data_IF_309495283958
#
_entry.id   IF_309495283958
#
_cell.length_a   1.000
_cell.length_b   1.000
_cell.length_c   1.000
_cell.angle_alpha   90.00
_cell.angle_beta   90.00
_cell.angle_gamma   90.00
#
_symmetry.space_group_name_H-M   'P 1'
#
loop_
_entity.id
_entity.type
_entity.pdbx_description
1 polymer ?
#
# COMPACT_ATOMS: atom_id res chain seq x y z
N UNK A 1 4.18 -14.33 21.98
CA UNK A 1 3.82 -13.31 22.35
C UNK A 1 4.33 -12.22 20.55
N UNK A 2 5.88 -12.37 20.55
CA UNK A 2 6.42 -11.60 19.30
C UNK A 2 6.19 -12.64 18.04
N UNK A 3 6.13 -13.84 18.04
CA UNK A 3 5.79 -14.42 16.61
C UNK A 3 4.25 -13.92 16.18
N UNK A 4 3.17 -13.73 16.59
CA UNK A 4 2.11 -13.65 16.69
C UNK A 4 1.72 -12.28 15.90
N UNK A 5 2.56 -10.91 16.39
CA UNK A 5 2.00 -9.73 15.77
C UNK A 5 2.89 -9.40 14.71
N UNK A 6 4.29 -10.63 14.36
CA UNK A 6 4.79 -10.68 13.10
C UNK A 6 4.13 -11.33 12.00
N UNK A 7 3.42 -12.70 12.83
CA UNK A 7 2.53 -13.27 12.17
C UNK A 7 1.23 -12.65 11.27
N UNK A 8 0.49 -12.00 12.14
CA UNK A 8 -0.01 -10.70 12.18
C UNK A 8 0.25 -9.97 10.65
N UNK A 9 1.51 -8.85 10.97
CA UNK A 9 1.77 -8.14 10.02
C UNK A 9 1.76 -8.69 8.69
N UNK A 10 2.97 -9.74 8.95
CA UNK A 10 3.15 -10.44 7.66
C UNK A 10 1.54 -10.72 7.02
N UNK A 11 0.51 -11.09 7.13
CA UNK A 11 -0.74 -11.58 6.62
C UNK A 11 -1.17 -10.13 5.82
N UNK A 12 -1.26 -8.90 6.87
CA UNK A 12 -1.76 -7.66 6.59
C UNK A 12 -1.06 -7.03 5.45
N UNK A 13 -0.09 -7.10 5.52
CA UNK A 13 0.97 -6.37 3.95
C UNK A 13 1.25 -7.18 3.16
N UNK A 14 0.77 -8.82 3.48
CA UNK A 14 0.92 -9.63 1.91
C UNK A 14 -0.43 -9.69 1.52
N UNK A 15 -1.87 -9.34 2.05
CA UNK A 15 -2.74 -8.71 1.37
C UNK A 15 -2.53 -7.62 0.63
N UNK A 16 -2.34 -6.68 1.43
CA UNK A 16 -2.03 -5.57 0.75
C UNK A 16 -1.26 -5.36 -0.67
N UNK A 17 -0.01 -6.50 -0.70
CA UNK A 17 0.80 -6.76 -1.82
C UNK A 17 0.15 -7.54 -2.72
N UNK A 18 -1.19 -8.26 -2.99
CA UNK A 18 -1.96 -8.88 -3.05
C UNK A 18 -3.02 -8.23 -3.87
N UNK A 19 -3.82 -7.40 -3.25
CA UNK A 19 -4.44 -6.58 -3.78
C UNK A 19 -3.72 -5.58 -4.52
N UNK A 20 -3.12 -4.70 -4.40
CA UNK A 20 -2.36 -3.88 -5.32
C UNK A 20 -2.08 -4.25 -6.78
N UNK A 21 -1.25 -6.10 -6.53
CA UNK A 21 -0.86 -6.75 -7.95
C UNK A 21 -2.47 -7.06 -8.94
N UNK A 22 -3.10 -7.64 -7.52
CA UNK A 22 -4.70 -7.36 -8.69
C UNK A 22 -4.59 -6.41 -9.41
N UNK A 23 -4.87 -5.23 -8.91
CA UNK A 23 -5.07 -3.97 -9.25
C UNK A 23 -4.52 -3.49 -10.44
N UNK A 24 -3.43 -3.82 -10.45
CA UNK A 24 -2.42 -3.52 -11.57
C UNK A 24 -2.31 -4.40 -12.95
N UNK A 25 -3.35 -5.34 -12.85
CA UNK A 25 -3.58 -6.58 -13.79
C UNK A 25 -5.00 -6.07 -14.64
N UNK A 26 -5.60 -5.96 -13.66
CA UNK A 26 -7.31 -5.74 -13.33
C UNK A 26 -7.76 -5.35 -12.60
N UNK A 27 -9.11 -4.63 -13.49
CA UNK A 27 -9.45 -4.34 -15.13
C UNK A 27 -8.30 -3.88 -15.54
N UNK A 28 -7.82 -4.18 -17.22
CA UNK A 28 -7.37 -4.15 -18.01
C UNK A 28 -7.72 -2.71 -18.98
N UNK A 29 -6.10 -2.05 -19.22
CA UNK A 29 -6.53 -0.67 -20.12
C UNK A 29 -6.24 0.75 -18.67
N UNK A 30 -6.39 2.15 -19.69
CA UNK A 30 -5.63 3.38 -19.46
C UNK A 30 -6.72 4.18 -19.65
N UNK A 31 -8.03 3.37 -20.01
CA UNK A 31 -9.10 4.45 -20.33
C UNK A 31 -10.06 4.45 -18.88
N UNK A 32 -10.65 6.08 -19.29
CA UNK A 32 -11.29 6.17 -17.41
C UNK A 32 -12.16 5.84 -16.87
N UNK A 33 -13.06 4.58 -17.78
CA UNK A 33 -13.68 3.17 -17.36
C UNK A 33 -13.08 2.19 -16.19
N UNK A 34 -12.13 1.78 -17.01
CA UNK A 34 -10.85 0.70 -16.29
C UNK A 34 -10.34 1.55 -14.91
N UNK A 35 -9.87 2.82 -14.94
CA UNK A 35 -9.35 3.57 -13.65
C UNK A 35 -10.66 3.59 -12.78
N UNK A 36 -11.78 4.09 -12.93
CA UNK A 36 -13.36 4.15 -12.18
C UNK A 36 -13.09 3.09 -11.71
N UNK A 37 -13.09 1.87 -12.03
CA UNK A 37 -13.72 0.33 -11.91
C UNK A 37 -12.51 -0.28 -10.76
N UNK A 38 -11.31 -0.22 -11.17
CA UNK A 38 -10.16 -0.25 -10.32
C UNK A 38 -10.65 0.47 -9.14
N UNK A 39 -10.43 1.75 -8.99
CA UNK A 39 -10.94 2.80 -7.56
C UNK A 39 -12.04 2.71 -6.81
N UNK A 40 -13.06 1.85 -7.56
CA UNK A 40 -14.15 1.41 -6.88
C UNK A 40 -13.75 -0.16 -6.39
N UNK A 41 -13.04 -0.59 -7.19
CA UNK A 41 -12.70 -2.29 -6.70
C UNK A 41 -11.56 -2.16 -4.72
N UNK A 42 -10.97 -1.15 -5.45
CA UNK A 42 -10.02 -0.80 -4.27
C UNK A 42 -10.76 -0.44 -3.09
N UNK A 43 -11.35 0.41 -3.23
CA UNK A 43 -12.30 1.14 -1.79
C UNK A 43 -13.48 0.05 -1.66
N UNK A 44 -14.02 -0.62 -2.49
CA UNK A 44 -14.90 -2.11 -1.53
C UNK A 44 -14.09 -3.08 -1.15
N UNK A 45 -12.98 -3.29 -1.40
CA UNK A 45 -11.69 -4.20 -0.78
C UNK A 45 -11.79 -3.95 0.50
N UNK A 46 -11.68 -2.56 1.08
CA UNK A 46 -11.69 -1.99 2.24
C UNK A 46 -10.05 -1.87 3.34
N UNK A 47 -9.50 -1.99 1.91
CA UNK A 47 -8.15 -1.78 1.65
C UNK A 47 -7.38 -0.99 2.96
N UNK A 48 -7.85 0.46 2.58
CA UNK A 48 -7.66 2.15 3.30
C UNK A 48 -8.46 1.35 5.16
N UNK A 49 -9.25 0.70 5.16
CA UNK A 49 -9.55 0.77 6.52
C UNK A 49 -8.50 0.12 7.20
N UNK A 50 -8.22 -1.44 6.02
CA UNK A 50 -7.34 -1.92 6.79
C UNK A 50 -6.13 -1.62 7.32
N UNK A 51 -5.38 -0.33 6.07
CA UNK A 51 -4.04 -0.19 6.21
C UNK A 51 -4.31 1.05 7.61
N UNK A 52 -5.44 1.87 7.72
CA UNK A 52 -5.31 2.97 8.42
C UNK A 52 -5.51 2.47 10.36
N UNK A 53 -6.44 1.29 10.02
CA UNK A 53 -6.88 0.71 11.33
C UNK A 53 -5.98 -0.69 12.21
N UNK A 54 -5.72 -1.14 11.33
CA UNK A 54 -5.28 -2.24 11.54
C UNK A 54 -3.20 -2.32 11.55
N UNK A 55 -3.29 -2.74 9.75
CA UNK A 55 -1.50 -2.50 9.94
C UNK A 55 -0.72 -1.47 10.00
N UNK A 56 -0.94 -0.21 10.00
CA UNK A 56 -0.34 1.01 10.70
C UNK A 56 -0.47 1.40 12.43
N UNK A 57 -1.36 0.50 13.19
CA UNK A 57 -1.06 0.41 14.79
C UNK A 57 0.14 -0.68 14.74
N UNK A 58 -0.43 -1.60 13.94
CA UNK A 58 0.38 -3.20 14.42
C UNK A 58 2.08 -2.67 14.04
N UNK A 59 2.05 -2.34 12.88
CA UNK A 59 3.39 -1.83 12.66
C UNK A 59 4.21 -0.77 13.61
N UNK A 60 3.41 0.07 13.78
CA UNK A 60 3.95 0.57 15.29
C UNK A 60 4.47 0.18 16.25
N UNK A 61 3.36 -0.96 16.62
CA UNK A 61 3.33 -1.75 18.21
C UNK A 61 4.61 -2.62 17.50
N UNK A 62 4.68 -2.84 17.19
CA UNK A 62 6.25 -3.96 16.38
C UNK A 62 7.67 -2.67 15.96
N UNK A 63 7.44 -1.87 15.81
CA UNK A 63 8.67 -0.52 16.15
C UNK A 63 8.88 -0.26 17.29
N UNK A 64 7.65 -0.57 18.34
CA UNK A 64 8.24 -0.15 19.83
C UNK A 64 8.79 -1.43 20.62
N UNK A 65 8.58 -2.71 20.03
CA UNK A 65 8.69 -3.69 20.35
C UNK A 65 10.25 -3.88 19.91
N UNK A 66 10.70 -3.06 19.05
CA UNK A 66 12.40 -3.71 17.91
C UNK A 66 13.32 -2.28 18.57
N UNK A 67 12.78 -2.00 19.55
CA UNK A 67 13.72 -0.66 20.22
C UNK A 67 15.07 -1.31 20.53
N UNK A 68 15.25 -2.20 20.65
CA UNK A 68 16.68 -2.96 21.16
C UNK A 68 17.54 -3.56 19.96
N UNK A 69 16.47 -3.59 18.83
CA UNK A 69 17.30 -4.14 17.55
C UNK A 69 17.35 -3.52 16.83
N UNK A 70 18.28 -1.96 16.27
CA UNK A 70 17.85 -0.87 15.34
C UNK A 70 17.59 -1.33 14.14
N UNK A 71 18.33 -1.98 13.68
CA UNK A 71 18.56 -2.94 12.46
C UNK A 71 16.79 -3.09 11.90
N UNK A 72 16.34 -4.08 13.02
CA UNK A 72 14.50 -4.50 12.94
C UNK A 72 13.99 -3.64 12.99
N UNK A 73 13.88 -2.25 14.01
CA UNK A 73 13.08 -1.33 14.10
C UNK A 73 13.17 -0.48 12.66
N UNK A 74 14.16 -0.21 11.89
CA UNK A 74 14.45 0.55 10.92
C UNK A 74 14.13 0.06 9.88
N UNK A 75 14.08 -1.24 9.51
CA UNK A 75 13.36 -2.29 8.72
C UNK A 75 11.80 -1.91 8.79
N UNK A 76 11.13 -1.85 9.81
CA UNK A 76 9.95 -1.75 10.03
C UNK A 76 9.00 -0.94 10.41
N UNK A 77 10.38 0.25 10.01
CA UNK A 77 9.86 1.24 10.46
C UNK A 77 9.56 2.02 8.80
N UNK A 78 10.35 1.36 8.01
CA UNK A 78 10.34 1.64 6.19
C UNK A 78 8.73 1.15 5.84
N UNK A 79 8.53 -0.45 6.44
CA UNK A 79 6.92 -0.44 6.08
C UNK A 79 6.36 -0.13 6.95
N UNK A 80 6.25 0.63 7.90
CA UNK A 80 5.36 1.57 8.24
C UNK A 80 5.00 2.92 6.84
N UNK A 81 6.18 3.23 6.73
CA UNK A 81 6.23 4.56 6.03
C UNK A 81 5.42 3.96 4.54
N UNK A 82 6.16 3.37 4.33
CA UNK A 82 5.53 2.69 2.60
C UNK A 82 3.90 2.19 2.42
N UNK A 83 3.67 1.81 3.86
CA UNK A 83 1.83 1.38 4.74
C UNK A 83 1.31 2.58 4.46
N UNK A 84 1.92 3.91 4.82
CA UNK A 84 1.13 5.12 5.35
C UNK A 84 1.38 5.81 4.18
N UNK A 85 2.37 5.71 2.96
CA UNK A 85 1.85 6.55 1.45
C UNK A 85 1.02 5.96 0.92
N UNK A 86 0.61 4.70 1.04
CA UNK A 86 -0.07 3.44 0.37
C UNK A 86 -2.08 3.81 0.52
N UNK A 87 -1.85 4.52 1.61
CA UNK A 87 -2.90 5.24 2.51
C UNK A 87 -3.10 6.06 2.28
N UNK A 88 -2.22 7.16 1.73
CA UNK A 88 -1.90 8.77 1.60
C UNK A 88 -2.58 8.89 0.09
N UNK A 89 -1.84 7.72 -0.76
CA UNK A 89 -2.15 7.45 -2.18
C UNK A 89 -3.30 7.40 -2.71
N UNK A 90 -4.44 6.98 -1.92
CA UNK A 90 -6.12 6.77 -2.06
C UNK A 90 -6.32 8.30 -2.59
N UNK A 91 -6.24 9.35 -1.78
CA UNK A 91 -6.30 11.03 -1.71
C UNK A 91 -5.70 11.13 -3.45
N UNK A 92 -4.87 11.13 -3.32
CA UNK A 92 -4.35 11.61 -4.76
C UNK A 92 -4.85 11.10 -5.42
N UNK A 93 -5.56 9.65 -5.79
CA UNK A 93 -6.02 9.13 -6.92
C UNK A 93 -7.84 9.61 -7.20
N UNK A 94 -8.11 9.80 -5.96
CA UNK A 94 -9.90 10.36 -5.87
C UNK A 94 -9.66 11.83 -6.77
N UNK A 95 -8.36 12.52 -6.19
CA UNK A 95 -8.19 14.23 -6.71
C UNK A 95 -8.27 14.04 -8.25
N UNK A 96 -7.29 12.73 -8.62
CA UNK A 96 -7.16 12.75 -9.96
C UNK A 96 -8.34 12.60 -11.27
N UNK A 97 -9.40 11.36 -10.12
CA UNK A 97 -10.73 11.23 -11.18
C UNK A 97 -11.58 12.06 -10.83
N UNK A 98 -11.56 12.54 -10.12
CA UNK A 98 -12.58 13.97 -9.87
C UNK A 98 -12.09 14.49 -10.96
N UNK A 99 -10.77 15.32 -11.15
CA UNK A 99 -9.97 16.70 -12.23
C UNK A 99 -10.52 15.95 -13.44
N UNK A 100 -10.60 14.32 -13.87
CA UNK A 100 -10.26 14.04 -15.18
C UNK A 100 -11.83 14.26 -15.66
N UNK A 101 -13.02 14.10 -14.64
CA UNK A 101 -14.30 14.30 -15.42
C UNK A 101 -14.78 15.14 -15.73
N UNK A 102 -14.04 16.31 -14.94
CA UNK A 102 -14.69 17.55 -14.87
C UNK A 102 -13.82 18.64 -16.04
N UNK A 103 -12.43 17.97 -16.22
CA UNK A 103 -11.41 18.56 -17.12
C UNK A 103 -11.26 17.67 -18.34
N UNK A 104 -11.82 18.01 -19.94
CA UNK A 104 -11.90 17.37 -21.11
C UNK A 104 -10.05 16.94 -21.63
N UNK A 105 -9.41 18.43 -21.30
CA UNK A 105 -8.21 19.39 -21.72
C UNK A 105 -7.30 17.94 -21.95
N UNK A 106 -7.12 17.57 -20.66
CA UNK A 106 -5.67 16.71 -20.01
C UNK A 106 -6.22 15.55 -19.65
N UNK A 107 -7.76 14.69 -20.01
CA UNK A 107 -7.96 13.57 -19.01
C UNK A 107 -6.77 11.94 -19.67
N UNK A 108 -6.20 12.15 -20.80
CA UNK A 108 -5.60 11.15 -21.36
C UNK A 108 -4.30 11.13 -20.52
N UNK A 109 -3.67 12.51 -20.34
CA UNK A 109 -2.27 12.53 -19.65
C UNK A 109 -2.33 12.37 -18.34
N UNK A 110 -3.47 12.52 -17.83
CA UNK A 110 -3.92 12.27 -16.11
C UNK A 110 -4.14 10.74 -15.81
N UNK A 111 -4.81 9.85 -16.75
CA UNK A 111 -4.99 8.70 -16.65
C UNK A 111 -3.87 7.96 -16.80
N UNK A 112 -3.09 8.44 -17.75
CA UNK A 112 -1.36 7.78 -17.47
C UNK A 112 -0.56 8.06 -15.92
N UNK A 113 -0.84 9.27 -15.74
CA UNK A 113 -0.27 9.37 -14.76
C UNK A 113 -0.51 8.75 -13.30
N UNK A 114 -2.04 7.91 -13.21
CA UNK A 114 -2.94 7.19 -12.67
C UNK A 114 -2.57 5.60 -12.80
N UNK A 115 -2.15 5.44 -14.23
CA UNK A 115 -1.52 4.45 -14.43
C UNK A 115 0.10 4.24 -13.68
N UNK A 116 0.58 5.06 -14.14
CA UNK A 116 2.11 5.58 -13.15
C UNK A 116 1.86 5.35 -11.11
N UNK A 117 1.04 5.97 -11.11
CA UNK A 117 0.87 5.59 -9.78
C UNK A 117 0.54 4.30 -9.23
N UNK A 118 -0.83 3.29 -9.74
CA UNK A 118 -0.24 2.52 -9.45
C UNK A 118 0.49 1.35 -9.82
N UNK A 119 1.57 1.46 -10.83
CA UNK A 119 2.88 1.13 -10.54
C UNK A 119 3.57 1.76 -9.19
N UNK A 120 3.59 2.37 -8.69
CA UNK A 120 4.22 3.21 -8.06
C UNK A 120 3.43 2.24 -6.40
N UNK A 121 2.18 2.09 -6.32
CA UNK A 121 1.39 1.38 -5.37
C UNK A 121 2.21 0.14 -4.95
N UNK A 122 1.88 -0.46 -6.27
CA UNK A 122 2.01 -1.85 -6.20
C UNK A 122 3.55 -1.90 -5.58
N UNK A 123 4.76 -1.35 -6.40
CA UNK A 123 5.94 -1.18 -5.77
C UNK A 123 6.13 -1.05 -4.07
N UNK A 124 5.43 -0.03 -3.62
CA UNK A 124 5.51 -0.04 -2.65
C UNK A 124 4.98 -0.93 -1.20
N UNK A 125 4.03 -1.38 -2.40
CA UNK A 125 3.37 -2.68 -0.77
C UNK A 125 4.43 -3.78 -1.14
N UNK A 126 5.01 -3.92 -2.54
CA UNK A 126 5.92 -5.19 -2.12
C UNK A 126 7.30 -4.72 -1.43
N UNK A 127 7.95 -3.33 -1.34
CA UNK A 127 9.07 -2.90 -0.53
C UNK A 127 8.65 -3.24 0.83
N UNK A 128 7.13 -2.71 1.37
CA UNK A 128 6.82 -3.08 2.82
C UNK A 128 6.87 -4.18 2.97
N UNK A 129 6.74 -5.28 2.05
CA UNK A 129 6.55 -6.76 2.51
C UNK A 129 7.92 -7.54 2.05
N UNK A 130 9.04 -7.14 1.70
CA UNK A 130 10.53 -7.73 1.49
C UNK A 130 10.76 -6.74 2.71
N UNK A 131 10.81 -5.36 3.15
CA UNK A 131 11.08 -4.82 4.64
C UNK A 131 11.00 -5.63 5.96
N UNK A 132 9.35 -5.78 5.71
CA UNK A 132 8.86 -6.75 6.82
C UNK A 132 9.69 -7.94 7.24
N UNK A 133 9.90 -8.77 5.75
CA UNK A 133 10.76 -10.04 5.97
C UNK A 133 12.06 -10.20 6.03
N UNK A 134 12.57 -8.77 5.69
CA UNK A 134 14.03 -8.62 6.73
C UNK A 134 14.06 -8.27 7.82
N UNK A 135 13.33 -7.88 8.06
CA UNK A 135 13.14 -7.20 9.80
C UNK A 135 12.94 -8.48 10.45
N UNK A 136 12.21 -9.11 10.07
CA UNK A 136 11.57 -10.70 10.93
C UNK A 136 13.42 -12.01 10.95
N UNK A 137 14.12 -11.53 10.10
CA UNK A 137 15.36 -12.38 9.71
C UNK A 137 16.36 -11.53 10.91
N UNK A 138 16.88 -10.04 10.40
CA UNK A 138 17.12 -9.61 11.06
C UNK A 138 17.64 -9.12 13.38
N UNK A 139 16.06 -9.15 13.62
CA UNK A 139 16.02 -9.82 14.48
C UNK A 139 16.50 -11.24 15.40
N UNK A 140 16.94 -11.90 14.22
CA UNK A 140 17.57 -13.13 15.14
C UNK A 140 18.94 -13.03 15.05
N UNK A 141 19.56 -12.20 14.45
CA UNK A 141 21.33 -12.06 14.61
C UNK A 141 21.23 -10.74 15.60
#
# INVERSE_FOLDING_TARGET
>A
MGAALWGLAGVFVGVQALVYAALLIWPAGVDLRAVVTRFETWQDSGMLTLQIFFALPLLSALIWRMRVHRQAQALVGLGFLCTALLAASGWLELSQIESAIRESVNAQDRLRGLALLRWGEFALAMMAAIVLRLGWSARRL
#
